data_IF_016380767555
#
_entry.id   IF_016380767555
#
_cell.length_a   1.000
_cell.length_b   1.000
_cell.length_c   1.000
_cell.angle_alpha   90.00
_cell.angle_beta   90.00
_cell.angle_gamma   90.00
#
_symmetry.space_group_name_H-M   'P 1'
#
loop_
_entity.id
_entity.type
_entity.pdbx_description
1 polymer ?
#
# COMPACT_ATOMS: atom_id res chain seq x y z
N UNK A 1 -10.60 10.93 -26.37
CA UNK A 1 -10.52 9.54 -26.40
C UNK A 1 -11.20 9.35 -24.98
N UNK A 2 -11.73 8.64 -24.93
CA UNK A 2 -12.77 8.39 -23.22
C UNK A 2 -11.46 7.03 -23.13
N UNK A 3 -11.39 6.92 -21.53
CA UNK A 3 -11.21 5.67 -21.05
C UNK A 3 -9.39 5.95 -20.51
N UNK A 4 -9.27 5.72 -19.04
CA UNK A 4 -8.35 5.85 -18.78
C UNK A 4 -7.58 4.62 -18.33
N UNK A 5 -6.30 4.72 -17.69
CA UNK A 5 -5.27 3.35 -17.40
C UNK A 5 -5.04 3.70 -16.06
N UNK A 6 -4.99 2.45 -15.20
CA UNK A 6 -4.55 2.74 -13.74
C UNK A 6 -3.57 1.55 -13.46
N UNK A 7 -2.61 2.40 -12.82
CA UNK A 7 -1.73 1.49 -12.38
C UNK A 7 -2.24 0.61 -11.16
N UNK A 8 -1.48 -0.44 -10.86
CA UNK A 8 -1.83 -1.11 -9.53
C UNK A 8 -0.21 -1.71 -8.95
N UNK A 9 -0.11 -1.08 -7.61
CA UNK A 9 1.24 -1.59 -6.97
C UNK A 9 0.35 -2.31 -5.40
N UNK A 10 1.68 -3.62 -4.98
CA UNK A 10 1.03 -3.90 -3.65
C UNK A 10 2.66 -3.66 -3.17
N UNK A 11 2.31 -3.16 -1.86
CA UNK A 11 3.26 -3.23 -1.00
C UNK A 11 2.88 -3.82 0.76
N UNK A 12 3.93 -4.04 1.31
CA UNK A 12 3.57 -4.67 2.22
C UNK A 12 4.38 -3.84 3.17
N UNK A 13 3.22 -3.36 4.78
CA UNK A 13 3.90 -2.56 5.43
C UNK A 13 3.86 -2.95 6.62
N UNK A 14 4.62 -2.81 7.87
CA UNK A 14 5.13 -3.16 9.09
C UNK A 14 4.76 -2.36 10.08
N UNK A 15 4.41 -2.76 11.12
CA UNK A 15 4.48 -1.91 12.49
C UNK A 15 4.71 -2.85 13.61
N UNK A 16 4.64 -2.08 14.46
CA UNK A 16 5.10 -3.15 16.00
C UNK A 16 3.58 -2.44 16.86
N UNK A 17 2.74 -1.42 16.29
CA UNK A 17 1.55 -1.13 17.06
C UNK A 17 0.61 -1.70 16.27
N UNK A 18 0.45 -1.52 14.84
CA UNK A 18 -0.97 -2.39 14.82
C UNK A 18 -0.79 -2.51 13.31
N UNK A 19 -2.51 -3.27 12.53
CA UNK A 19 -2.13 -3.25 11.60
C UNK A 19 -2.21 -2.35 10.55
N UNK A 20 -3.41 -1.54 10.75
CA UNK A 20 -3.88 -0.21 10.60
C UNK A 20 -2.67 0.98 10.44
N UNK A 21 -1.63 0.84 11.08
CA UNK A 21 -0.15 1.74 11.26
C UNK A 21 0.80 0.60 9.99
N UNK A 22 0.45 -0.28 10.21
CA UNK A 22 0.92 -1.14 9.03
C UNK A 22 0.47 -0.58 7.56
N UNK A 23 -0.33 -0.68 7.31
CA UNK A 23 -1.12 0.18 6.23
C UNK A 23 -0.93 1.15 5.69
N UNK A 24 -0.98 2.31 7.07
CA UNK A 24 -0.67 3.50 6.57
C UNK A 24 0.59 3.72 6.16
N UNK A 25 1.71 3.13 6.89
CA UNK A 25 3.60 2.88 6.44
C UNK A 25 3.30 2.84 5.13
N UNK A 26 2.58 1.82 4.51
CA UNK A 26 2.73 1.64 3.14
C UNK A 26 2.10 2.51 1.85
N UNK A 27 1.42 3.35 2.43
CA UNK A 27 0.39 4.12 1.77
C UNK A 27 1.34 5.58 2.07
N UNK A 28 1.61 5.55 2.97
CA UNK A 28 2.49 7.14 2.86
C UNK A 28 3.95 7.03 2.39
N UNK A 29 4.67 5.44 2.23
CA UNK A 29 6.22 5.02 1.48
C UNK A 29 5.43 5.76 0.10
N UNK A 30 4.22 4.80 -0.74
CA UNK A 30 3.89 4.89 -1.48
C UNK A 30 3.44 6.37 -2.51
N UNK A 31 3.12 7.25 -1.52
CA UNK A 31 2.78 8.61 -1.92
C UNK A 31 3.90 9.21 -1.92
N UNK A 32 5.06 9.21 -1.21
CA UNK A 32 6.17 9.36 -1.45
C UNK A 32 7.11 9.07 -2.88
N UNK A 33 6.82 7.92 -3.10
CA UNK A 33 7.84 7.35 -3.92
C UNK A 33 7.36 6.87 -5.24
N UNK A 34 6.02 6.79 -5.32
CA UNK A 34 5.44 6.47 -6.44
C UNK A 34 4.23 7.15 -7.01
N UNK A 35 3.61 7.56 -6.52
CA UNK A 35 2.54 8.73 -6.50
C UNK A 35 1.77 9.67 -5.60
N UNK A 36 1.46 10.59 -5.96
CA UNK A 36 0.93 11.47 -4.44
C UNK A 36 -0.40 11.55 -5.16
N UNK A 37 -1.16 10.71 -6.09
CA UNK A 37 -2.21 10.68 -6.77
C UNK A 37 -3.05 9.57 -6.02
N UNK A 38 -3.11 8.74 -5.24
CA UNK A 38 -3.46 7.64 -5.03
C UNK A 38 -4.69 7.87 -3.74
N UNK A 39 -5.72 7.28 -4.51
CA UNK A 39 -6.93 7.52 -4.21
C UNK A 39 -8.09 6.24 -3.32
N UNK A 40 -7.35 5.12 -3.60
CA UNK A 40 -7.98 4.06 -3.16
C UNK A 40 -6.68 2.91 -2.70
N UNK A 41 -6.88 2.34 -1.17
CA UNK A 41 -6.09 1.22 -1.17
C UNK A 41 -6.85 0.18 -0.36
N UNK A 42 -6.42 -1.08 -0.91
CA UNK A 42 -7.05 -2.38 -0.45
C UNK A 42 -5.90 -2.67 0.50
N UNK A 43 -6.49 -2.92 1.65
CA UNK A 43 -5.98 -4.03 2.47
C UNK A 43 -6.21 -6.32 2.26
N UNK A 44 -5.05 -6.41 1.33
CA UNK A 44 -5.30 -7.74 0.70
C UNK A 44 -5.27 -8.93 1.41
N UNK A 45 -4.31 -8.71 2.23
CA UNK A 45 -3.62 -10.10 3.43
C UNK A 45 -3.27 -9.03 4.54
N UNK A 46 -3.14 -9.90 5.60
CA UNK A 46 -2.96 -9.31 7.33
C UNK A 46 -1.92 -10.52 7.72
N UNK A 47 -0.85 -9.90 8.00
CA UNK A 47 -0.17 -11.32 8.63
C UNK A 47 0.87 -10.48 9.95
N UNK A 48 1.58 -11.22 10.84
CA UNK A 48 1.92 -11.48 11.85
C UNK A 48 3.77 -11.64 12.04
N UNK A 49 4.77 -11.08 11.82
CA UNK A 49 5.98 -11.02 11.86
C UNK A 49 6.37 -12.10 13.46
N UNK A 50 6.53 -13.41 13.70
CA UNK A 50 7.35 -13.72 15.48
C UNK A 50 8.40 -14.44 14.81
N UNK A 51 8.79 -13.71 16.14
CA UNK A 51 10.54 -14.23 16.03
C UNK A 51 10.75 -15.02 17.42
N UNK A 52 10.75 -15.54 17.90
CA UNK A 52 11.36 -16.74 19.01
C UNK A 52 9.79 -16.66 19.75
N UNK A 53 8.92 -17.21 19.40
CA UNK A 53 7.65 -16.84 20.02
C UNK A 53 6.92 -16.04 20.02
N UNK A 54 7.52 -14.71 19.57
CA UNK A 54 6.91 -13.11 20.42
C UNK A 54 6.85 -12.82 18.66
N UNK A 55 5.88 -11.73 19.28
CA UNK A 55 5.17 -10.77 18.06
C UNK A 55 6.05 -9.92 18.10
N UNK A 56 6.59 -9.86 16.63
CA UNK A 56 7.37 -8.72 16.92
C UNK A 56 7.21 -7.77 15.78
N UNK A 57 6.39 -7.90 14.91
CA UNK A 57 5.25 -6.88 13.76
C UNK A 57 4.06 -7.53 13.72
N UNK A 58 3.09 -6.43 13.17
CA UNK A 58 2.02 -6.78 12.37
C UNK A 58 2.44 -6.28 11.00
N UNK A 59 2.05 -6.89 10.23
CA UNK A 59 2.28 -6.89 8.07
C UNK A 59 0.77 -6.60 7.58
N UNK A 60 0.64 -5.83 6.84
CA UNK A 60 -0.80 -5.74 5.97
C UNK A 60 0.23 -5.22 4.09
N UNK A 61 -0.37 -6.13 3.24
CA UNK A 61 -0.84 -6.29 2.12
C UNK A 61 -1.36 -5.24 1.45
N UNK A 62 -0.85 -3.95 0.99
CA UNK A 62 -2.06 -3.45 0.55
C UNK A 62 -1.49 -3.33 -0.85
N UNK A 63 -2.91 -3.16 -1.90
CA UNK A 63 -3.17 -3.08 -2.98
C UNK A 63 -3.46 -1.59 -3.42
N UNK A 64 -2.72 -0.90 -3.82
CA UNK A 64 -3.08 0.69 -4.21
C UNK A 64 -3.15 0.96 -6.11
N UNK A 65 -4.10 1.64 -6.19
CA UNK A 65 -4.03 2.00 -7.35
C UNK A 65 -4.06 3.66 -7.72
N UNK A 66 -3.76 3.72 -8.78
CA UNK A 66 -3.91 5.12 -8.98
C UNK A 66 -4.02 5.59 -10.56
N UNK A 67 -4.83 6.91 -10.79
CA UNK A 67 -4.66 7.00 -12.37
C UNK A 67 -3.12 7.77 -13.19
N UNK A 68 -3.18 6.58 -14.07
CA UNK A 68 -1.72 6.89 -14.47
C UNK A 68 -1.71 7.96 -15.83
N UNK A 69 -0.58 8.77 -15.39
CA UNK A 69 -1.12 10.06 -16.23
C UNK A 69 -0.91 9.31 -17.87
N UNK A 70 -1.73 9.87 -18.80
CA UNK A 70 -1.39 9.91 -20.19
C UNK A 70 -0.96 11.03 -20.95
N UNK A 71 -0.19 10.90 -21.93
CA UNK A 71 0.26 11.59 -22.89
C UNK A 71 -1.01 12.08 -23.93
N UNK A 72 -1.97 11.22 -23.21
CA UNK A 72 -3.15 12.04 -24.63
C UNK A 72 -3.45 13.10 -24.85
N UNK A 73 -3.47 12.88 -26.19
CA UNK A 73 -3.97 14.43 -26.97
C UNK A 73 -5.08 14.16 -27.35
#
# INVERSE_FOLDING_TARGET
MAGSVYSVVELIGASNVSWEEAAANAIREAARTISDDLRIAEVVEQDILIEEGEVLAFRSKVRLSFKQATNES
#
